data_IF_857244969400
#
_entry.id   IF_857244969400
#
_cell.length_a   1.000
_cell.length_b   1.000
_cell.length_c   1.000
_cell.angle_alpha   90.00
_cell.angle_beta   90.00
_cell.angle_gamma   90.00
#
_symmetry.space_group_name_H-M   'P 1'
#
loop_
_entity.id
_entity.type
_entity.pdbx_description
1 polymer ?
#
# COMPACT_ATOMS: atom_id res chain seq x y z
N UNK A 1 44.49 -4.85 -61.36
CA UNK A 1 43.85 -4.45 -60.47
C UNK A 1 42.98 -3.18 -60.12
N UNK A 2 42.14 -3.19 -59.74
CA UNK A 2 40.69 -2.57 -59.60
C UNK A 2 39.47 -2.70 -60.22
N UNK A 3 38.70 -3.35 -60.42
CA UNK A 3 37.58 -3.98 -61.29
C UNK A 3 36.58 -2.76 -60.21
N UNK A 4 36.11 -2.01 -61.09
CA UNK A 4 35.07 -0.93 -60.78
C UNK A 4 33.86 -1.69 -60.71
N UNK A 5 32.60 -2.07 -59.54
CA UNK A 5 31.41 -2.41 -60.00
C UNK A 5 30.63 -0.98 -60.41
N UNK A 6 29.68 -1.35 -61.26
CA UNK A 6 28.61 -0.99 -61.69
C UNK A 6 27.62 -0.32 -60.49
N UNK A 7 26.42 0.77 -60.68
CA UNK A 7 25.21 0.74 -59.83
C UNK A 7 24.25 -0.71 -60.11
N UNK A 8 23.46 -0.74 -59.20
CA UNK A 8 22.44 -1.81 -59.74
C UNK A 8 21.07 -1.06 -60.31
N UNK A 9 20.40 -1.30 -61.07
CA UNK A 9 19.59 -0.54 -61.59
C UNK A 9 17.83 -0.55 -61.10
N UNK A 10 17.27 0.54 -61.52
CA UNK A 10 15.86 0.39 -60.92
C UNK A 10 14.79 -0.36 -61.42
N UNK A 11 14.14 -1.09 -61.04
CA UNK A 11 12.87 -1.98 -61.22
C UNK A 11 11.50 -1.11 -61.12
N UNK A 12 10.96 -1.06 -62.37
CA UNK A 12 9.12 -0.77 -61.88
C UNK A 12 8.26 -1.44 -61.01
N UNK A 13 7.86 -1.00 -60.78
CA UNK A 13 6.46 -1.01 -60.32
C UNK A 13 5.18 -1.69 -60.70
N UNK A 14 4.33 -2.62 -60.30
CA UNK A 14 3.45 -3.02 -61.18
C UNK A 14 2.20 -2.22 -60.07
N UNK A 15 1.54 -1.49 -60.99
CA UNK A 15 -0.10 -0.88 -60.16
C UNK A 15 -0.98 -2.63 -59.95
N UNK A 16 -2.25 -2.34 -59.47
CA UNK A 16 -3.29 -2.97 -59.57
C UNK A 16 -3.06 -4.06 -58.45
N UNK A 17 -4.39 -4.40 -57.73
CA UNK A 17 -5.90 -4.38 -57.58
C UNK A 17 -6.23 -3.73 -56.43
N UNK A 18 -7.32 -3.43 -56.95
CA UNK A 18 -8.11 -2.88 -55.44
C UNK A 18 -9.42 -3.79 -54.95
N UNK A 19 -10.12 -4.37 -54.04
CA UNK A 19 -10.18 -5.45 -53.67
C UNK A 19 -11.31 -4.88 -52.27
N UNK A 20 -12.26 -4.57 -52.29
CA UNK A 20 -13.53 -4.12 -51.57
C UNK A 20 -13.46 -4.66 -50.47
N UNK A 21 -12.98 -4.25 -49.40
CA UNK A 21 -13.50 -4.62 -48.04
C UNK A 21 -15.17 -4.04 -47.42
N UNK A 22 -16.26 -4.81 -47.97
CA UNK A 22 -17.68 -4.12 -47.33
C UNK A 22 -17.35 -4.02 -46.05
N UNK A 23 -18.14 -2.68 -45.53
CA UNK A 23 -18.87 -2.65 -43.84
C UNK A 23 -19.88 -3.69 -44.22
N UNK A 24 -20.01 -4.08 -42.70
CA UNK A 24 -21.84 -4.72 -42.55
C UNK A 24 -21.37 -6.25 -42.20
N UNK A 25 -20.86 -6.15 -40.65
CA UNK A 25 -21.68 -7.40 -40.10
C UNK A 25 -21.10 -7.08 -38.04
N UNK A 26 -22.33 -5.89 -38.08
CA UNK A 26 -22.78 -5.62 -36.85
C UNK A 26 -24.12 -6.22 -36.65
N UNK A 27 -24.15 -7.20 -35.50
CA UNK A 27 -25.04 -8.06 -35.04
C UNK A 27 -25.01 -8.59 -33.77
N UNK A 28 -25.11 -7.95 -32.28
CA UNK A 28 -25.79 -8.43 -31.32
C UNK A 28 -24.42 -9.84 -30.85
N UNK A 29 -23.19 -9.48 -29.80
CA UNK A 29 -23.44 -10.15 -28.72
C UNK A 29 -24.04 -9.31 -27.42
N UNK A 30 -25.19 -10.06 -26.85
CA UNK A 30 -25.84 -9.56 -25.97
C UNK A 30 -24.81 -9.34 -24.74
N UNK A 31 -25.36 -8.42 -24.16
CA UNK A 31 -25.14 -7.93 -23.11
C UNK A 31 -25.61 -8.94 -21.46
N UNK A 32 -25.27 -9.81 -20.68
CA UNK A 32 -26.09 -10.16 -19.68
C UNK A 32 -25.23 -9.54 -18.65
N UNK A 33 -26.02 -8.25 -18.13
CA UNK A 33 -25.66 -7.33 -16.91
C UNK A 33 -26.55 -8.20 -16.04
N UNK A 34 -25.94 -8.71 -15.18
CA UNK A 34 -26.53 -9.59 -13.80
C UNK A 34 -26.02 -8.52 -12.78
N UNK A 35 -27.54 -7.69 -12.45
CA UNK A 35 -27.59 -6.74 -11.29
C UNK A 35 -27.36 -7.52 -10.08
N UNK A 36 -26.49 -7.70 -9.37
CA UNK A 36 -26.53 -8.25 -8.06
C UNK A 36 -26.27 -6.76 -7.17
N UNK A 37 -28.40 -7.24 -6.43
CA UNK A 37 -28.02 -5.95 -5.75
C UNK A 37 -27.19 -5.90 -4.24
N UNK A 38 -26.21 -5.52 -4.30
CA UNK A 38 -26.02 -5.45 -2.59
C UNK A 38 -27.19 -4.87 -1.78
N UNK A 39 -27.02 -5.93 -0.66
CA UNK A 39 -27.66 -5.72 0.58
C UNK A 39 -26.81 -4.88 1.65
N UNK A 40 -27.74 -3.99 2.35
CA UNK A 40 -26.49 -3.39 3.26
C UNK A 40 -26.65 -3.81 4.27
N UNK A 41 -25.42 -4.11 4.61
CA UNK A 41 -24.16 -4.66 5.51
C UNK A 41 -24.17 -3.93 6.76
N UNK A 42 -24.84 -4.69 7.92
CA UNK A 42 -24.53 -3.95 9.28
C UNK A 42 -23.23 -3.59 9.79
N UNK A 43 -23.12 -2.71 10.79
CA UNK A 43 -21.87 -1.92 11.03
C UNK A 43 -21.76 -2.49 12.21
N UNK A 44 -20.59 -3.61 12.11
CA UNK A 44 -20.63 -4.25 13.49
C UNK A 44 -18.79 -3.32 14.07
N UNK A 45 -19.24 -2.79 15.22
CA UNK A 45 -18.72 -2.21 16.27
C UNK A 45 -17.81 -3.08 16.66
N UNK A 46 -16.59 -2.85 16.14
CA UNK A 46 -15.00 -3.43 16.97
C UNK A 46 -14.75 -2.00 17.94
N UNK A 47 -14.85 -2.16 19.13
CA UNK A 47 -14.36 -1.56 20.08
C UNK A 47 -13.31 -1.50 20.06
N UNK A 48 -12.15 -1.28 19.61
CA UNK A 48 -10.40 -1.60 19.94
C UNK A 48 -10.29 -0.33 21.16
N UNK A 49 -9.77 -0.92 22.44
CA UNK A 49 -9.69 -0.91 23.60
C UNK A 49 -7.79 -0.48 23.37
N UNK A 50 -7.18 0.33 23.46
CA UNK A 50 -6.13 0.87 23.64
C UNK A 50 -6.20 2.03 24.56
N UNK A 51 -4.67 1.36 25.48
CA UNK A 51 -3.98 2.29 26.48
C UNK A 51 -2.99 3.56 26.46
N UNK A 52 -3.74 4.60 26.58
CA UNK A 52 -3.10 5.84 26.75
C UNK A 52 -1.60 5.79 27.42
N UNK A 53 -0.50 5.67 26.90
CA UNK A 53 0.97 5.47 27.52
C UNK A 53 1.18 7.12 27.92
N UNK A 54 1.02 7.58 29.23
CA UNK A 54 0.98 9.04 30.03
C UNK A 54 2.85 8.95 29.55
N UNK A 55 3.21 9.98 29.05
CA UNK A 55 4.63 10.80 29.41
C UNK A 55 4.92 10.84 30.50
N UNK A 56 5.82 10.27 31.43
CA UNK A 56 6.32 10.48 32.45
C UNK A 56 7.91 11.08 32.16
N UNK A 57 8.01 12.37 32.20
CA UNK A 57 9.41 13.16 32.17
C UNK A 57 10.20 12.25 33.36
N UNK A 58 11.51 11.51 33.02
CA UNK A 58 12.24 11.19 33.49
C UNK A 58 13.98 12.18 33.38
N UNK A 59 13.61 12.50 34.58
CA UNK A 59 15.19 13.53 34.73
C UNK A 59 16.12 12.89 34.65
N UNK A 60 16.50 12.08 34.06
CA UNK A 60 18.06 11.25 34.18
C UNK A 60 18.47 10.98 32.83
N UNK A 61 19.13 11.58 32.41
CA UNK A 61 19.84 11.35 30.83
C UNK A 61 20.19 9.49 30.10
N UNK A 62 18.93 8.63 30.93
CA UNK A 62 19.25 7.01 29.82
C UNK A 62 17.98 6.72 29.23
N UNK A 63 18.15 6.74 28.42
CA UNK A 63 17.12 5.92 27.30
C UNK A 63 16.50 5.11 27.56
N UNK A 64 14.95 5.18 28.16
CA UNK A 64 14.64 4.25 28.20
C UNK A 64 14.10 3.67 26.54
N UNK A 65 14.15 2.20 26.51
CA UNK A 65 13.40 1.48 25.23
C UNK A 65 12.15 1.01 25.72
N UNK A 66 11.25 1.82 25.38
CA UNK A 66 9.98 1.43 25.51
C UNK A 66 9.61 0.08 25.75
N UNK A 67 9.74 -1.10 25.91
CA UNK A 67 8.83 -2.18 26.05
C UNK A 67 7.49 -2.05 25.95
N UNK A 68 6.80 -2.02 24.83
CA UNK A 68 5.61 -1.94 24.52
C UNK A 68 5.15 -3.66 24.66
N UNK A 69 4.20 -3.79 25.83
CA UNK A 69 4.10 -4.40 26.39
C UNK A 69 2.59 -5.19 24.88
N UNK A 70 3.12 -6.26 24.34
CA UNK A 70 2.70 -6.63 22.97
C UNK A 70 1.00 -7.10 23.77
N UNK A 71 0.25 -7.36 23.73
CA UNK A 71 -0.98 -7.75 23.83
C UNK A 71 -1.23 -8.35 23.19
N UNK A 72 -1.61 -9.45 22.70
CA UNK A 72 -2.21 -10.57 21.62
C UNK A 72 -3.07 -10.17 21.18
N UNK A 73 -3.29 -9.28 20.18
CA UNK A 73 -4.50 -8.37 19.38
C UNK A 73 -4.77 -10.00 18.58
N UNK A 74 -6.35 -10.28 18.65
CA UNK A 74 -6.81 -11.50 17.22
C UNK A 74 -6.46 -10.80 15.93
N UNK A 75 -5.59 -12.21 15.35
CA UNK A 75 -5.35 -11.45 14.24
C UNK A 75 -4.24 -10.71 13.60
N UNK A 76 -2.98 -10.76 14.66
CA UNK A 76 -1.98 -10.09 14.39
C UNK A 76 -0.85 -11.74 14.31
N UNK A 77 -0.24 -11.55 12.92
CA UNK A 77 0.49 -12.95 12.53
C UNK A 77 2.21 -12.37 13.26
N UNK A 78 2.84 -12.91 13.77
CA UNK A 78 4.23 -12.87 13.55
C UNK A 78 4.87 -11.84 15.51
N UNK A 79 4.84 -12.15 16.39
CA UNK A 79 4.88 -11.24 17.38
C UNK A 79 5.20 -12.31 18.29
N UNK A 80 6.03 -13.40 18.44
CA UNK A 80 6.31 -14.59 19.83
C UNK A 80 6.68 -13.34 20.72
N UNK A 81 6.65 -13.48 21.45
CA UNK A 81 6.81 -13.17 23.06
C UNK A 81 8.27 -13.38 24.12
N UNK A 82 9.14 -13.70 22.68
CA UNK A 82 10.22 -13.91 23.33
C UNK A 82 11.11 -12.36 23.47
N UNK A 83 12.01 -12.57 24.78
CA UNK A 83 12.53 -11.57 25.68
C UNK A 83 13.17 -10.24 25.25
N UNK A 84 13.96 -10.87 23.60
CA UNK A 84 14.84 -10.25 22.98
C UNK A 84 14.34 -10.07 21.68
N UNK A 85 14.20 -8.96 20.98
CA UNK A 85 14.26 -8.82 19.17
C UNK A 85 15.62 -9.56 18.61
N UNK A 86 15.54 -10.10 17.74
CA UNK A 86 16.84 -10.76 16.62
C UNK A 86 17.24 -9.51 16.38
N UNK A 87 18.41 -10.02 16.68
CA UNK A 87 20.05 -8.49 16.43
C UNK A 87 19.99 -8.16 15.08
N UNK A 88 19.40 -9.11 13.54
CA UNK A 88 18.84 -8.65 12.43
C UNK A 88 17.75 -7.79 12.31
N UNK A 89 16.67 -7.60 13.18
CA UNK A 89 15.63 -6.55 13.44
C UNK A 89 15.95 -5.25 14.25
N UNK A 90 16.46 -4.38 13.23
CA UNK A 90 16.63 -3.06 13.79
C UNK A 90 15.78 -2.03 14.13
N UNK A 91 15.83 -0.74 14.28
CA UNK A 91 14.56 0.17 14.74
C UNK A 91 13.26 0.11 13.28
N UNK A 92 12.66 1.02 14.01
CA UNK A 92 11.34 1.02 13.31
C UNK A 92 11.41 2.31 12.73
N UNK A 93 11.33 2.23 11.16
CA UNK A 93 10.85 3.85 10.34
C UNK A 93 10.61 4.84 10.63
N UNK A 94 9.13 4.44 11.60
CA UNK A 94 8.66 5.98 12.34
C UNK A 94 9.71 6.00 13.58
N UNK A 95 11.16 5.47 14.02
CA UNK A 95 11.38 6.10 15.44
C UNK A 95 12.23 7.60 14.92
N UNK A 96 11.83 8.29 16.07
CA UNK A 96 12.01 9.56 15.70
C UNK A 96 13.71 9.98 16.24
N UNK A 97 14.78 8.99 16.46
CA UNK A 97 15.92 9.41 16.55
C UNK A 97 16.83 8.31 14.88
N UNK A 98 15.80 7.77 14.23
CA UNK A 98 16.33 7.65 12.90
C UNK A 98 15.33 8.23 11.70
N UNK A 99 14.50 8.92 12.23
CA UNK A 99 14.23 10.13 11.23
C UNK A 99 14.86 11.56 10.79
N UNK A 100 15.53 11.35 9.75
CA UNK A 100 16.72 12.35 9.06
C UNK A 100 15.59 13.98 8.60
N UNK A 101 16.46 14.70 9.30
CA UNK A 101 15.77 16.18 8.19
C UNK A 101 15.32 15.85 7.14
N UNK A 102 15.95 15.22 6.55
CA UNK A 102 15.26 14.97 4.74
C UNK A 102 13.69 13.78 4.75
N UNK A 103 13.86 13.29 5.71
CA UNK A 103 12.55 12.56 6.21
C UNK A 103 11.41 13.40 6.70
N UNK A 104 11.45 14.41 7.84
CA UNK A 104 11.00 15.40 7.99
C UNK A 104 10.17 16.64 7.25
N UNK A 105 10.80 16.41 5.61
CA UNK A 105 10.53 17.50 4.97
C UNK A 105 9.78 16.55 3.99
N UNK A 106 9.71 15.24 3.78
CA UNK A 106 8.57 14.21 3.11
C UNK A 106 7.18 14.60 2.35
N UNK A 107 6.69 16.05 3.39
CA UNK A 107 5.43 16.60 2.69
C UNK A 107 5.51 18.01 2.45
N UNK A 108 6.35 18.80 2.54
CA UNK A 108 6.50 20.52 2.53
C UNK A 108 6.18 20.68 1.01
N UNK A 109 6.55 19.98 0.07
CA UNK A 109 5.97 20.26 -1.17
C UNK A 109 4.59 20.11 -1.61
N UNK A 110 3.88 20.73 -2.22
CA UNK A 110 2.70 20.46 -3.16
C UNK A 110 2.80 19.22 -4.25
N UNK A 111 1.83 18.59 -3.86
CA UNK A 111 1.25 17.78 -5.28
C UNK A 111 0.36 18.29 -6.16
N UNK A 112 0.59 18.25 -7.17
CA UNK A 112 0.25 19.48 -8.07
C UNK A 112 -0.53 18.24 -9.14
N UNK A 113 -1.18 18.64 -9.98
CA UNK A 113 -1.82 17.85 -11.24
C UNK A 113 -1.80 16.36 -10.83
N UNK A 114 -2.75 16.10 -9.30
CA UNK A 114 -3.17 14.93 -9.43
C UNK A 114 -4.18 15.14 -9.73
N UNK A 115 -4.90 14.28 -10.39
CA UNK A 115 -6.21 13.88 -11.43
C UNK A 115 -6.56 12.58 -10.34
N UNK A 116 -7.70 12.88 -9.15
CA UNK A 116 -8.48 11.38 -8.18
C UNK A 116 -9.69 10.65 -9.12
N UNK A 117 -9.65 9.76 -8.80
CA UNK A 117 -10.95 8.75 -9.52
C UNK A 117 -11.32 8.44 -8.30
N UNK A 118 -12.12 7.53 -7.94
CA UNK A 118 -12.70 6.70 -7.01
C UNK A 118 -12.26 6.44 -5.90
N UNK A 119 -13.00 7.32 -4.77
CA UNK A 119 -12.45 6.96 -3.47
C UNK A 119 -12.67 4.99 -3.50
N UNK A 120 -11.76 4.47 -2.79
CA UNK A 120 -11.80 3.06 -2.56
C UNK A 120 -12.70 2.86 -0.76
N UNK A 121 -13.34 1.97 -0.79
CA UNK A 121 -13.91 1.74 0.43
C UNK A 121 -12.73 1.84 1.35
N UNK A 122 -12.70 2.64 2.01
CA UNK A 122 -11.32 2.78 3.27
C UNK A 122 -12.23 2.49 4.50
N UNK A 123 -11.16 1.54 5.12
CA UNK A 123 -11.66 0.86 6.46
C UNK A 123 -10.57 1.22 7.35
N UNK A 124 -10.58 2.12 8.11
CA UNK A 124 -9.48 2.58 8.88
C UNK A 124 -9.78 3.59 9.97
N UNK A 125 -9.61 3.40 10.72
CA UNK A 125 -9.79 5.36 11.80
C UNK A 125 -8.63 6.00 11.36
N UNK A 126 -7.44 6.04 10.83
CA UNK A 126 -6.36 6.83 10.59
C UNK A 126 -5.55 7.07 9.55
N UNK A 127 -6.49 7.28 8.33
CA UNK A 127 -6.26 7.68 7.11
C UNK A 127 -8.01 8.23 6.55
N UNK A 128 -7.35 9.57 6.28
CA UNK A 128 -8.43 10.79 5.88
C UNK A 128 -9.17 9.96 4.40
N UNK A 129 -9.06 8.68 3.60
CA UNK A 129 -9.38 8.06 3.03
C UNK A 129 -8.18 7.80 1.75
N UNK A 130 -8.42 6.66 0.64
CA UNK A 130 -7.59 6.27 -0.26
C UNK A 130 -8.43 6.71 -1.59
N UNK A 131 -7.59 7.12 -2.53
CA UNK A 131 -8.17 7.23 -3.85
C UNK A 131 -7.24 6.54 -5.22
N UNK A 132 -8.24 6.09 -6.31
CA UNK A 132 -7.33 5.92 -7.20
C UNK A 132 -6.58 7.03 -7.86
N UNK A 133 -5.82 7.00 -8.57
CA UNK A 133 -5.02 7.66 -9.27
C UNK A 133 -5.42 7.98 -10.53
N UNK A 134 -6.13 8.89 -11.14
CA UNK A 134 -6.52 9.01 -12.85
C UNK A 134 -4.41 9.17 -13.56
N UNK A 135 -4.19 10.20 -13.11
CA UNK A 135 -3.26 11.10 -13.74
C UNK A 135 -2.37 11.77 -12.44
N UNK A 136 -0.85 11.61 -12.64
CA UNK A 136 0.12 12.30 -11.81
C UNK A 136 1.12 12.91 -12.58
N UNK A 137 1.53 14.41 -12.33
CA UNK A 137 2.65 14.74 -13.42
C UNK A 137 3.44 14.03 -12.98
N UNK A 138 4.63 13.37 -14.06
CA UNK A 138 6.06 12.65 -13.83
C UNK A 138 6.28 11.40 -13.49
N UNK A 139 4.81 10.53 -13.45
CA UNK A 139 4.60 9.26 -13.36
C UNK A 139 4.70 8.67 -15.29
N UNK A 140 4.98 7.70 -15.40
CA UNK A 140 5.35 7.67 -16.82
C UNK A 140 4.12 5.95 -16.98
N UNK A 141 4.15 5.46 -15.93
CA UNK A 141 3.23 4.16 -15.66
C UNK A 141 1.70 4.17 -15.75
N UNK A 142 0.95 3.80 -15.85
CA UNK A 142 -0.24 3.50 -15.93
C UNK A 142 -0.89 4.12 -15.10
N UNK A 143 -1.81 5.15 -14.70
CA UNK A 143 -2.43 5.97 -13.91
C UNK A 143 -2.70 4.76 -12.84
N UNK A 144 -3.96 3.60 -13.72
CA UNK A 144 -4.69 3.00 -12.78
C UNK A 144 -3.74 1.38 -11.73
N UNK A 145 -2.10 1.95 -11.97
CA UNK A 145 -0.89 1.62 -11.19
C UNK A 145 -1.04 2.26 -9.85
N UNK A 146 -1.52 3.36 -9.29
CA UNK A 146 -1.39 4.75 -9.07
C UNK A 146 -2.45 4.64 -7.68
N UNK A 147 -2.40 4.63 -6.22
CA UNK A 147 -3.15 4.96 -5.13
C UNK A 147 -2.71 6.70 -4.45
N UNK A 148 -3.41 7.11 -4.04
CA UNK A 148 -3.22 8.22 -3.03
C UNK A 148 -3.99 7.99 -1.65
N UNK A 149 -3.15 7.96 -0.82
CA UNK A 149 -3.12 7.97 0.74
C UNK A 149 -3.06 9.24 1.29
N UNK A 150 -4.51 10.02 1.55
CA UNK A 150 -4.40 10.99 2.70
C UNK A 150 -3.90 10.78 3.86
N UNK A 151 -3.33 11.62 4.69
CA UNK A 151 -2.75 11.05 6.00
C UNK A 151 -3.25 12.12 6.51
N UNK A 152 -3.73 12.01 7.85
CA UNK A 152 -4.49 12.82 9.36
C UNK A 152 -3.41 13.69 9.73
N UNK A 153 -3.37 15.12 9.71
CA UNK A 153 -1.74 16.25 9.95
C UNK A 153 -1.40 16.12 11.66
N UNK A 154 -2.28 15.14 12.13
CA UNK A 154 -2.28 15.08 13.74
C UNK A 154 -1.23 14.72 14.02
N UNK A 155 -1.01 15.68 15.32
CA UNK A 155 -0.19 15.61 16.42
C UNK A 155 0.48 14.70 17.17
N UNK A 156 -0.49 13.52 17.17
CA UNK A 156 -0.10 12.24 17.67
C UNK A 156 0.11 11.00 16.54
N UNK A 157 0.27 11.11 15.37
CA UNK A 157 1.05 10.27 14.15
C UNK A 157 2.31 10.64 13.51
N UNK A 158 2.52 12.10 13.46
CA UNK A 158 3.70 12.69 12.94
C UNK A 158 4.41 11.66 12.50
N UNK A 159 5.01 10.84 13.10
CA UNK A 159 6.41 10.34 13.28
C UNK A 159 6.03 8.96 12.49
N UNK A 160 4.96 7.98 12.51
CA UNK A 160 4.37 7.28 11.74
C UNK A 160 3.85 7.82 10.30
N UNK A 161 3.45 8.51 9.96
CA UNK A 161 3.63 9.10 8.89
C UNK A 161 4.50 9.85 7.80
N UNK A 162 5.84 9.87 8.56
CA UNK A 162 7.35 9.49 8.13
C UNK A 162 7.68 8.38 7.90
N UNK A 163 7.46 7.80 9.16
CA UNK A 163 7.74 6.11 8.84
C UNK A 163 7.27 5.35 7.41
N UNK A 164 5.79 5.68 7.35
CA UNK A 164 4.89 5.21 6.45
C UNK A 164 5.90 5.66 4.45
N UNK A 165 6.33 6.84 4.48
CA UNK A 165 7.09 7.64 3.30
C UNK A 165 8.37 6.62 2.85
N UNK A 166 9.22 6.04 4.32
CA UNK A 166 10.34 5.80 4.07
C UNK A 166 10.24 4.63 4.13
N UNK A 167 9.30 3.57 4.75
CA UNK A 167 8.94 2.62 4.02
C UNK A 167 8.77 2.06 3.09
N UNK A 168 7.97 2.93 2.28
CA UNK A 168 7.62 2.73 1.07
C UNK A 168 8.82 2.55 -0.09
N UNK A 169 9.67 3.97 0.15
CA UNK A 169 10.66 3.91 -0.24
C UNK A 169 11.64 2.92 -0.46
N UNK A 170 11.70 2.64 0.70
CA UNK A 170 12.42 1.28 1.15
C UNK A 170 12.11 -0.33 0.55
N UNK A 171 11.02 -0.06 0.45
CA UNK A 171 10.16 -1.67 -0.26
C UNK A 171 9.99 -1.18 -1.83
N UNK A 172 10.33 0.20 -2.01
CA UNK A 172 10.12 -0.01 -4.09
C UNK A 172 8.83 0.59 -4.30
N UNK A 173 7.77 0.86 -3.77
CA UNK A 173 6.50 0.93 -3.76
C UNK A 173 6.20 2.51 -3.98
N UNK A 174 7.00 3.89 -3.39
CA UNK A 174 7.05 5.26 -3.36
C UNK A 174 7.04 5.74 -4.71
N UNK A 175 6.24 6.74 -4.86
CA UNK A 175 5.88 7.54 -6.30
C UNK A 175 6.30 9.21 -6.04
N UNK A 176 5.21 9.59 -4.84
CA UNK A 176 5.48 10.93 -4.16
C UNK A 176 4.50 11.11 -3.16
N UNK A 177 5.56 12.37 -2.15
CA UNK A 177 4.40 12.97 -1.47
C UNK A 177 4.62 13.85 -1.30
N UNK A 178 3.37 15.00 -0.18
CA UNK A 178 3.12 16.32 -0.53
C UNK A 178 2.47 16.92 0.42
N UNK A 179 1.54 17.76 0.57
CA UNK A 179 0.29 18.56 0.30
C UNK A 179 -0.50 18.45 -0.54
N UNK A 180 -1.87 18.29 -0.42
CA UNK A 180 -2.73 17.99 -1.69
C UNK A 180 -4.06 18.64 -0.55
N UNK A 181 -4.83 19.34 -1.79
CA UNK A 181 -6.21 19.92 -0.97
C UNK A 181 -7.54 19.22 -0.94
N UNK A 182 -8.16 19.23 -0.03
CA UNK A 182 -8.80 18.11 0.38
C UNK A 182 -9.71 17.59 -0.82
N UNK A 183 -9.29 16.53 -0.69
CA UNK A 183 -10.18 15.67 -2.18
C UNK A 183 -11.34 15.01 -1.59
N UNK A 184 -12.05 15.13 -0.79
CA UNK A 184 -13.14 14.76 -0.44
C UNK A 184 -13.79 15.93 0.72
N UNK A 185 -14.11 17.51 0.19
CA UNK A 185 -15.13 17.95 0.71
C UNK A 185 -16.20 17.56 1.90
N UNK A 186 -16.65 16.09 2.19
CA UNK A 186 -17.95 15.57 2.75
C UNK A 186 -17.73 14.89 3.82
N UNK A 187 -16.47 14.15 3.89
CA UNK A 187 -16.28 12.70 4.69
C UNK A 187 -15.91 13.35 5.96
N UNK A 188 -14.71 14.97 6.01
CA UNK A 188 -14.30 15.47 6.86
C UNK A 188 -14.77 16.74 7.58
N UNK A 189 -16.03 17.15 7.04
CA UNK A 189 -16.68 17.99 7.31
C UNK A 189 -17.77 17.27 8.59
N UNK A 190 -18.00 16.04 8.57
CA UNK A 190 -18.41 15.21 10.06
C UNK A 190 -18.03 15.20 10.86
N UNK A 191 -16.28 15.20 11.23
CA UNK A 191 -15.29 15.01 12.19
C UNK A 191 -15.00 16.65 12.31
N UNK A 192 -15.50 17.35 11.53
CA UNK A 192 -14.55 18.62 11.93
C UNK A 192 -14.89 19.42 13.21
N UNK A 193 -15.74 18.65 14.23
CA UNK A 193 -15.70 19.21 15.58
C UNK A 193 -14.89 18.53 16.46
N UNK A 194 -13.60 17.67 15.89
CA UNK A 194 -13.02 17.10 16.64
C UNK A 194 -11.49 17.40 17.22
N UNK A 195 -10.98 18.14 15.87
CA UNK A 195 -9.68 18.28 15.77
C UNK A 195 -9.34 20.15 15.92
N UNK A 196 -8.61 20.02 16.78
CA UNK A 196 -8.52 21.93 17.25
C UNK A 196 -6.93 22.51 16.34
N UNK A 197 -6.34 21.34 15.72
CA UNK A 197 -4.91 21.99 15.32
C UNK A 197 -4.77 21.62 13.51
N UNK A 198 -6.06 22.81 12.78
CA UNK A 198 -6.03 22.37 11.52
C UNK A 198 -4.91 23.03 10.36
N UNK A 199 -3.90 22.32 9.63
CA UNK A 199 -3.05 23.43 8.63
C UNK A 199 -3.72 24.75 7.91
N UNK A 200 -3.14 25.70 7.99
CA UNK A 200 -4.21 26.73 7.12
C UNK A 200 -3.98 26.34 5.38
N UNK A 201 -5.27 26.33 5.39
CA UNK A 201 -5.71 26.61 3.94
C UNK A 201 -6.45 24.26 4.17
N UNK A 202 -6.97 24.09 3.22
CA UNK A 202 -7.66 22.90 2.87
C UNK A 202 -6.73 21.85 2.37
N UNK A 203 -5.60 21.71 3.13
CA UNK A 203 -4.46 20.78 2.58
C UNK A 203 -4.28 19.63 3.68
N UNK A 204 -3.98 18.65 3.24
CA UNK A 204 -3.59 17.47 3.88
C UNK A 204 -2.05 16.58 3.34
N UNK A 205 -1.37 16.04 4.21
CA UNK A 205 -0.23 16.09 3.82
C UNK A 205 -0.95 13.79 2.97
N UNK A 206 -0.44 13.41 1.70
CA UNK A 206 -0.72 12.42 1.07
C UNK A 206 0.60 12.16 0.40
N UNK A 207 0.36 10.68 0.25
CA UNK A 207 1.22 9.47 -0.18
C UNK A 207 0.46 9.09 -1.51
N UNK A 208 1.67 9.38 -2.84
CA UNK A 208 1.18 8.49 -3.58
C UNK A 208 2.00 7.29 -4.11
N UNK A 209 1.49 6.65 -3.94
CA UNK A 209 2.22 4.51 -4.14
C UNK A 209 1.42 3.59 -5.41
N UNK A 210 2.51 2.96 -5.47
CA UNK A 210 2.17 2.05 -6.70
C UNK A 210 0.96 1.02 -5.47
N UNK A 211 -0.40 0.80 -6.33
CA UNK A 211 -1.27 0.11 -6.00
C UNK A 211 -0.82 -1.04 -6.61
N UNK A 212 -1.44 -1.94 -5.17
CA UNK A 212 -0.85 -3.51 -5.47
C UNK A 212 -2.35 -3.91 -5.96
N UNK A 213 -2.23 -5.52 -6.45
CA UNK A 213 -2.94 -6.63 -6.72
C UNK A 213 -3.73 -7.12 -5.54
N UNK A 214 -5.23 -7.53 -4.93
CA UNK A 214 -5.93 -8.08 -4.76
C UNK A 214 -6.92 -7.50 -3.87
N UNK A 215 -7.63 -8.67 -3.05
CA UNK A 215 -8.46 -8.44 -2.13
C UNK A 215 -8.14 -8.40 -0.44
N UNK A 216 -8.69 -7.50 0.31
CA UNK A 216 -8.38 -7.81 2.07
C UNK A 216 -9.20 -9.21 2.16
N UNK A 217 -9.04 -10.12 3.37
CA UNK A 217 -9.96 -10.98 4.25
C UNK A 217 -10.72 -10.65 4.78
N UNK A 218 -11.44 -9.53 4.46
CA UNK A 218 -12.12 -8.52 5.84
C UNK A 218 -13.68 -9.10 5.53
N UNK A 219 -14.11 -10.14 4.65
CA UNK A 219 -15.48 -10.98 4.76
C UNK A 219 -15.18 -12.59 4.45
N UNK A 220 -15.62 -12.85 5.59
CA UNK A 220 -15.45 -14.43 6.17
C UNK A 220 -16.38 -15.27 5.12
N UNK A 221 -17.89 -14.67 5.06
CA UNK A 221 -18.88 -15.30 4.12
C UNK A 221 -19.04 -15.36 2.60
N UNK A 222 -17.91 -15.03 1.79
CA UNK A 222 -17.28 -14.95 0.80
C UNK A 222 -16.77 -16.35 0.38
N UNK A 223 -16.37 -16.71 1.32
CA UNK A 223 -15.28 -18.22 0.94
C UNK A 223 -15.76 -19.14 1.84
N UNK A 224 -16.53 -20.46 1.08
CA UNK A 224 -16.88 -21.65 1.57
C UNK A 224 -16.11 -22.50 2.85
N UNK A 225 -14.47 -22.24 2.70
CA UNK A 225 -13.82 -23.11 3.61
C UNK A 225 -13.00 -21.87 4.29
N UNK A 226 -13.17 -21.02 5.25
CA UNK A 226 -12.52 -19.50 5.79
C UNK A 226 -11.49 -20.05 6.29
N UNK A 227 -11.30 -21.26 7.22
CA UNK A 227 -10.85 -21.73 7.90
C UNK A 227 -9.25 -22.07 6.63
N UNK A 228 -9.19 -22.96 6.06
CA UNK A 228 -8.33 -23.22 4.83
C UNK A 228 -7.43 -22.17 4.58
N UNK A 229 -8.16 -21.39 4.28
CA UNK A 229 -7.50 -20.42 3.55
C UNK A 229 -7.31 -19.12 4.46
N UNK A 230 -7.73 -18.84 5.21
CA UNK A 230 -7.26 -18.07 6.66
C UNK A 230 -5.25 -18.48 6.82
N UNK A 231 -5.37 -20.01 6.97
CA UNK A 231 -3.91 -20.76 6.93
C UNK A 231 -3.17 -20.36 6.01
N UNK A 232 -3.52 -20.79 5.36
CA UNK A 232 -2.89 -20.05 3.02
C UNK A 232 -2.49 -19.13 3.46
N UNK A 233 -3.23 -18.43 3.47
CA UNK A 233 -2.79 -16.80 3.64
C UNK A 233 -2.01 -16.51 4.38
N UNK A 234 -2.18 -16.57 5.71
CA UNK A 234 -1.18 -16.68 6.25
C UNK A 234 0.21 -17.13 6.18
N UNK A 235 0.32 -18.37 5.86
CA UNK A 235 1.62 -18.88 4.91
C UNK A 235 2.39 -17.79 4.41
N UNK A 236 1.57 -17.41 3.29
CA UNK A 236 1.91 -17.00 1.47
C UNK A 236 2.43 -15.58 2.43
N UNK A 237 1.67 -15.15 3.61
CA UNK A 237 2.26 -13.14 4.14
C UNK A 237 3.50 -13.42 4.44
N UNK A 238 3.47 -14.43 5.76
CA UNK A 238 5.05 -14.89 6.19
C UNK A 238 5.44 -15.00 5.59
N UNK A 239 5.66 -15.78 4.23
CA UNK A 239 6.54 -16.17 2.88
C UNK A 239 7.10 -14.52 2.39
N UNK A 240 6.16 -13.90 2.12
CA UNK A 240 6.12 -12.50 1.41
C UNK A 240 7.13 -11.64 2.34
N UNK A 241 6.59 -11.61 3.60
CA UNK A 241 7.07 -10.53 4.71
C UNK A 241 8.73 -10.87 4.48
N UNK A 242 9.12 -12.36 4.98
CA UNK A 242 10.23 -12.57 4.54
C UNK A 242 11.29 -12.28 4.01
N UNK A 243 10.65 -12.82 2.40
CA UNK A 243 11.35 -12.31 1.30
C UNK A 243 11.29 -11.04 0.94
N UNK A 244 10.38 -10.09 1.39
CA UNK A 244 10.62 -8.84 1.56
C UNK A 244 11.63 -8.08 2.48
N UNK A 245 11.76 -8.66 3.97
CA UNK A 245 13.08 -8.25 5.37
C UNK A 245 14.30 -8.93 4.33
N UNK A 246 14.54 -9.80 3.56
CA UNK A 246 15.90 -10.32 3.01
C UNK A 246 16.15 -9.15 1.73
N UNK A 247 14.72 -9.37 0.82
CA UNK A 247 15.44 -8.35 -0.75
C UNK A 247 15.23 -6.97 -0.68
N UNK A 248 14.74 -6.16 0.22
CA UNK A 248 14.28 -5.13 0.46
C UNK A 248 14.98 -4.57 2.15
N UNK A 249 15.61 -5.59 2.99
CA UNK A 249 15.42 -4.53 3.97
C UNK A 249 14.96 -4.25 4.60
N UNK A 250 13.44 -4.63 5.03
CA UNK A 250 12.25 -3.85 5.34
C UNK A 250 11.18 -5.07 6.04
N UNK A 251 10.56 -4.92 7.46
CA UNK A 251 10.02 -5.76 7.86
C UNK A 251 8.86 -4.85 8.42
N UNK A 252 7.15 -5.55 7.91
CA UNK A 252 6.24 -5.06 8.14
C UNK A 252 5.93 -4.24 9.07
N UNK A 253 6.50 -4.88 10.41
CA UNK A 253 6.08 -4.57 11.57
C UNK A 253 4.13 -4.39 11.98
N UNK A 254 3.11 -4.53 11.25
CA UNK A 254 1.98 -4.69 11.39
C UNK A 254 1.09 -5.79 10.67
N UNK A 255 1.95 -6.97 10.42
CA UNK A 255 1.29 -8.52 9.63
C UNK A 255 -0.15 -8.62 10.15
N UNK A 256 -1.10 -7.90 9.88
CA UNK A 256 -2.42 -8.44 10.07
C UNK A 256 -3.02 -8.50 8.86
N UNK A 257 -4.27 -9.37 8.71
CA UNK A 257 -5.32 -9.67 7.35
C UNK A 257 -5.98 -8.33 7.12
N UNK A 258 -5.84 -7.29 7.76
CA UNK A 258 -6.41 -6.09 7.02
C UNK A 258 -5.03 -5.57 6.28
N UNK A 259 -4.05 -5.96 6.21
CA UNK A 259 -2.47 -4.93 5.48
C UNK A 259 -2.36 -6.19 4.67
N UNK A 260 -2.77 -7.20 4.56
CA UNK A 260 -2.72 -8.59 3.24
C UNK A 260 -3.94 -8.42 2.42
N UNK A 261 -3.41 -7.84 1.13
CA UNK A 261 -4.11 -8.52 0.26
C UNK A 261 -3.79 -9.74 -0.80
N UNK A 262 -4.72 -10.12 -1.27
CA UNK A 262 -5.01 -11.79 -1.61
C UNK A 262 -5.31 -11.41 -3.16
N UNK A 263 -4.46 -12.32 -4.08
CA UNK A 263 -4.88 -12.61 -5.04
C UNK A 263 -5.71 -13.93 -4.86
N UNK A 264 -6.36 -14.35 -5.66
CA UNK A 264 -7.10 -15.92 -5.92
C UNK A 264 -6.97 -16.12 -6.86
N UNK A 265 -7.09 -17.70 -7.27
CA UNK A 265 -7.32 -18.75 -8.86
C UNK A 265 -8.36 -18.82 -7.99
N UNK A 266 -9.15 -18.28 -9.29
CA UNK A 266 -10.85 -18.67 -9.20
C UNK A 266 -11.39 -19.62 -9.95
N UNK A 267 -11.14 -20.50 -10.18
CA UNK A 267 -10.88 -21.79 -10.83
C UNK A 267 -10.86 -22.76 -10.29
N UNK A 268 -9.39 -22.72 -8.21
CA UNK A 268 -9.47 -23.54 -8.01
C UNK A 268 -9.91 -23.01 -6.14
N UNK A 269 -10.36 -22.04 -6.40
CA UNK A 269 -10.81 -20.98 -4.89
C UNK A 269 -9.12 -21.27 -4.19
N UNK A 270 -8.63 -21.06 -4.50
CA UNK A 270 -7.30 -20.62 -3.70
C UNK A 270 -5.81 -19.67 -3.95
N UNK A 271 -5.54 -19.00 -3.01
CA UNK A 271 -4.71 -17.66 -2.97
C UNK A 271 -3.72 -18.24 -3.58
N UNK A 272 -3.23 -17.54 -4.67
CA UNK A 272 -1.87 -17.77 -5.07
C UNK A 272 -0.76 -16.81 -4.96
N UNK A 273 -0.92 -15.80 -4.51
CA UNK A 273 0.23 -14.69 -3.84
C UNK A 273 -1.02 -13.64 -3.06
N UNK A 274 -0.11 -13.02 -2.47
CA UNK A 274 -0.63 -12.09 -1.73
C UNK A 274 0.64 -10.55 -1.48
N UNK A 275 -0.08 -9.17 -1.45
CA UNK A 275 0.98 -8.11 -1.13
C UNK A 275 0.11 -7.69 0.48
N UNK A 276 1.79 -7.16 0.36
CA UNK A 276 1.35 -6.74 1.77
C UNK A 276 1.36 -4.80 1.62
N UNK A 277 0.72 -4.26 2.48
CA UNK A 277 0.19 -2.95 2.88
C UNK A 277 0.37 -1.97 4.27
N UNK A 278 0.23 -0.68 3.82
CA UNK A 278 0.27 -0.20 5.14
C UNK A 278 1.85 0.03 5.80
N UNK A 279 2.27 0.48 5.62
CA UNK A 279 3.85 0.08 6.15
C UNK A 279 4.33 1.25 7.18
N UNK A 280 3.32 1.58 7.94
CA UNK A 280 3.99 3.28 8.78
C UNK A 280 4.60 2.84 9.64
N UNK A 281 4.40 1.14 10.52
CA UNK A 281 5.19 0.45 11.64
C UNK A 281 6.54 -0.08 11.56
N UNK A 282 6.81 -0.18 10.23
CA UNK A 282 7.90 -1.39 10.05
C UNK A 282 8.98 -0.94 10.36
N UNK A 283 10.16 -1.93 10.23
CA UNK A 283 11.22 -2.28 10.51
C UNK A 283 12.47 -1.92 9.87
N UNK A 284 13.40 -1.80 9.69
CA UNK A 284 14.42 -1.89 9.35
C UNK A 284 15.42 -3.24 9.43
N UNK A 285 15.45 -3.87 8.27
CA UNK A 285 16.15 -5.59 8.60
C UNK A 285 17.71 -5.28 8.26
N UNK A 286 18.81 -5.70 8.87
CA UNK A 286 20.21 -6.09 9.27
C UNK A 286 20.59 -6.60 7.33
N UNK A 287 21.24 -5.98 6.21
CA UNK A 287 22.37 -6.98 5.43
C UNK A 287 22.59 -8.38 5.84
N UNK A 288 22.43 -9.00 4.91
CA UNK A 288 23.26 -10.47 4.80
C UNK A 288 22.23 -11.43 5.72
N UNK A 289 20.75 -11.25 6.70
CA UNK A 289 19.97 -11.90 6.68
C UNK A 289 19.37 -13.02 6.02
N UNK A 290 18.87 -14.13 6.29
CA UNK A 290 18.11 -15.31 4.85
C UNK A 290 17.20 -15.61 5.48
N UNK A 291 16.18 -15.80 4.62
CA UNK A 291 14.75 -16.06 4.98
C UNK A 291 14.59 -17.19 6.14
N UNK A 292 15.17 -17.92 6.26
CA UNK A 292 15.14 -19.28 7.42
C UNK A 292 15.57 -18.63 8.84
N UNK A 293 15.38 -17.27 8.82
CA UNK A 293 15.98 -16.44 10.21
C UNK A 293 14.94 -15.46 10.59
N UNK A 294 14.04 -15.09 9.62
CA UNK A 294 13.13 -14.24 9.72
C UNK A 294 12.08 -15.07 9.60
N UNK A 295 11.55 -16.17 8.69
CA UNK A 295 10.34 -16.72 8.53
C UNK A 295 10.16 -17.99 10.41
N UNK A 296 10.78 -18.19 11.34
CA UNK A 296 10.46 -18.62 12.21
C UNK A 296 9.96 -17.68 13.43
N UNK A 297 9.82 -16.14 13.26
CA UNK A 297 9.69 -15.02 13.90
C UNK A 297 8.41 -15.08 13.54
N UNK A 298 7.96 -14.94 12.55
CA UNK A 298 6.71 -14.27 11.68
C UNK A 298 5.74 -15.73 12.48
#
# INVERSE_FOLDING_TARGET
MGAKDPPPSSFPLPNLIMSYFTKDLLVLVLTLILAVHATPHSAVNDRHVRIIGNAVRSNNNQVQIFNTSIQNEPGRLGRRADADPPTWLLSRFNDLQTLTAADKKVFDSKLEKVKLGSQLPSHGGYNGGIWNVKSYKGYSGSPDDLLLKVIWPDQYYGADNYGEVKALKQVGDFVASGHIKDPGLSTLDKMKSKIKSKPPGDYYNAVIMKKKVGVTLRDPSAYADFSGLVKSVEELACKAAAEIAVNKGALHGDLNRGNILITMDQAQQKPTSVSLVDWGVGNWVSKGVKEDEVLPRL
#
